data_IF_095265534424
#
_entry.id   IF_095265534424
#
_cell.length_a   1.000
_cell.length_b   1.000
_cell.length_c   1.000
_cell.angle_alpha   90.00
_cell.angle_beta   90.00
_cell.angle_gamma   90.00
#
_symmetry.space_group_name_H-M   'P 1'
#
loop_
_entity.id
_entity.type
_entity.pdbx_description
1 polymer ?
#
# COMPACT_ATOMS: atom_id res chain seq x y z
N UNK A 1 0.57 -22.46 -1.78
CA UNK A 1 1.57 -21.26 -1.84
C UNK A 1 1.12 -20.70 -0.41
N UNK A 2 2.10 -20.47 -0.17
CA UNK A 2 1.86 -19.59 1.21
C UNK A 2 2.57 -18.26 1.25
N UNK A 3 1.85 -17.18 2.01
CA UNK A 3 2.26 -15.92 1.89
C UNK A 3 1.74 -15.50 3.28
N UNK A 4 2.40 -14.07 3.55
CA UNK A 4 2.18 -13.39 4.52
C UNK A 4 1.58 -11.89 4.30
N UNK A 5 0.13 -11.85 4.79
CA UNK A 5 -0.93 -10.56 4.39
C UNK A 5 -1.24 -9.86 5.85
N UNK A 6 -1.22 -8.86 5.34
CA UNK A 6 -1.11 -7.64 6.58
C UNK A 6 -2.67 -7.29 5.75
N UNK A 7 -3.71 -6.99 6.50
CA UNK A 7 -5.14 -6.30 5.80
C UNK A 7 -5.90 -5.13 6.43
N UNK A 8 -5.31 -4.86 7.64
CA UNK A 8 -5.61 -4.55 8.54
C UNK A 8 -4.60 -2.97 8.48
N UNK A 9 -4.36 -1.80 7.82
CA UNK A 9 -3.95 -1.27 7.99
C UNK A 9 -4.27 0.56 7.74
N UNK A 10 -3.59 1.66 8.04
CA UNK A 10 -4.34 3.03 7.97
C UNK A 10 -3.06 3.66 7.33
N UNK A 11 -3.63 4.33 5.90
CA UNK A 11 -3.01 5.66 5.13
C UNK A 11 -2.50 6.49 6.38
N UNK A 12 -1.95 7.61 5.72
CA UNK A 12 -1.23 8.72 6.15
C UNK A 12 -2.53 9.69 6.44
N UNK A 13 -3.28 9.49 5.90
CA UNK A 13 -5.15 10.54 6.28
C UNK A 13 -5.45 10.04 7.42
N UNK A 14 -5.76 9.21 8.06
CA UNK A 14 -6.09 8.61 9.38
C UNK A 14 -5.99 9.41 10.18
N UNK A 15 -6.44 9.42 11.26
CA UNK A 15 -6.42 10.62 12.51
C UNK A 15 -5.33 9.56 13.46
N UNK A 16 -4.34 9.95 13.83
CA UNK A 16 -2.83 9.44 14.74
C UNK A 16 -1.91 8.66 14.20
N UNK A 17 -2.42 8.61 12.65
CA UNK A 17 -1.16 7.70 12.36
C UNK A 17 0.43 8.44 11.74
N UNK A 18 1.32 8.06 11.35
CA UNK A 18 2.46 8.48 10.96
C UNK A 18 1.95 9.30 9.48
N UNK A 19 2.68 10.46 8.87
CA UNK A 19 2.55 11.26 7.70
C UNK A 19 3.07 10.26 6.35
N UNK A 20 4.08 8.93 7.22
CA UNK A 20 4.63 8.27 6.10
C UNK A 20 4.50 7.02 6.04
N UNK A 21 3.14 6.88 6.46
CA UNK A 21 2.08 6.11 5.58
C UNK A 21 1.26 6.18 4.48
N UNK A 22 2.43 6.46 3.46
CA UNK A 22 2.26 6.26 2.21
C UNK A 22 2.37 4.82 1.47
N UNK A 23 2.00 5.46 0.51
CA UNK A 23 2.73 3.58 -0.48
C UNK A 23 3.94 3.37 -0.78
N UNK A 24 5.24 4.22 -1.15
CA UNK A 24 6.40 4.07 -1.19
C UNK A 24 7.25 3.48 0.37
N UNK A 25 6.47 4.32 1.46
CA UNK A 25 6.93 3.85 2.76
C UNK A 25 6.02 2.25 2.97
N UNK A 26 5.24 2.18 2.30
CA UNK A 26 4.67 0.70 2.92
C UNK A 26 5.11 -0.35 2.42
N UNK A 27 5.34 -0.10 0.78
CA UNK A 27 6.14 -1.34 -0.32
C UNK A 27 7.75 -1.43 0.60
N UNK A 28 8.39 -0.47 0.83
CA UNK A 28 9.69 -0.54 1.58
C UNK A 28 9.49 -1.06 3.13
N UNK A 29 8.95 -1.31 3.87
CA UNK A 29 9.03 -1.88 4.66
C UNK A 29 7.90 -3.07 4.90
N UNK A 30 6.97 -3.20 3.98
CA UNK A 30 6.54 -4.82 3.59
C UNK A 30 7.56 -5.63 2.88
N UNK A 31 8.64 -5.46 2.32
CA UNK A 31 9.36 -6.07 2.03
C UNK A 31 10.22 -6.26 3.05
N UNK A 32 10.81 -5.54 3.99
CA UNK A 32 11.68 -5.36 4.92
C UNK A 32 11.13 -6.64 6.23
N UNK A 33 9.84 -6.57 6.50
CA UNK A 33 8.78 -7.19 7.62
C UNK A 33 8.26 -8.91 6.79
N UNK A 34 8.98 -8.60 5.38
CA UNK A 34 8.50 -10.03 4.87
C UNK A 34 6.84 -10.75 4.52
N UNK A 35 6.20 -9.19 4.47
CA UNK A 35 4.87 -8.84 4.25
C UNK A 35 4.72 -9.76 2.47
N UNK A 36 4.04 -10.38 2.05
CA UNK A 36 4.45 -10.61 0.39
C UNK A 36 2.94 -9.67 0.00
N UNK A 37 1.54 -9.71 0.96
CA UNK A 37 0.31 -9.21 0.07
C UNK A 37 0.09 -7.85 1.70
N UNK A 38 -0.47 -6.59 1.15
CA UNK A 38 -0.66 -5.68 2.05
C UNK A 38 -1.89 -5.20 1.27
N UNK A 39 -2.94 -5.03 2.54
CA UNK A 39 -3.99 -4.30 2.29
C UNK A 39 -3.82 -2.90 1.82
N UNK A 40 -4.59 -2.63 1.30
CA UNK A 40 -4.79 -1.01 0.97
C UNK A 40 -4.81 -0.01 2.07
N UNK A 41 -5.52 -0.24 2.99
CA UNK A 41 -6.31 0.75 3.95
C UNK A 41 -7.10 1.86 3.28
N UNK A 42 -7.93 2.20 4.16
CA UNK A 42 -8.61 3.51 3.65
C UNK A 42 -8.88 3.74 2.58
N UNK A 43 -9.59 2.78 1.88
CA UNK A 43 -9.68 2.92 0.45
C UNK A 43 -11.10 4.04 0.07
N UNK A 44 -11.77 4.26 0.47
CA UNK A 44 -12.66 4.87 1.12
C UNK A 44 -12.48 6.60 0.95
N UNK A 45 -11.55 6.66 1.32
CA UNK A 45 -10.92 8.08 1.83
C UNK A 45 -10.80 8.32 -0.02
N UNK A 46 -10.96 9.78 -0.21
CA UNK A 46 -11.03 10.29 -1.74
C UNK A 46 -9.39 10.86 -2.13
N UNK A 47 -8.67 10.88 -1.09
CA UNK A 47 -7.57 11.74 -1.58
C UNK A 47 -6.67 10.16 -1.44
N UNK A 48 -7.01 9.44 -0.68
CA UNK A 48 -6.03 8.59 -0.60
C UNK A 48 -6.15 7.18 -2.09
N UNK A 49 -7.78 7.72 -2.29
CA UNK A 49 -8.15 6.48 -3.56
C UNK A 49 -7.20 6.99 -4.75
N UNK A 50 -7.35 8.62 -4.44
CA UNK A 50 -6.53 9.04 -5.88
C UNK A 50 -4.95 8.41 -6.00
N UNK A 51 -4.43 8.40 -5.18
CA UNK A 51 -3.25 8.08 -4.69
C UNK A 51 -2.93 6.61 -5.10
N UNK A 52 -3.99 5.64 -4.68
CA UNK A 52 -3.82 4.74 -5.23
C UNK A 52 -4.00 4.19 -7.12
N UNK A 53 -4.82 5.44 -7.38
CA UNK A 53 -5.03 4.96 -8.44
C UNK A 53 -3.56 5.65 -9.63
N UNK A 54 -3.22 6.73 -8.99
CA UNK A 54 -2.16 7.26 -9.63
C UNK A 54 -0.77 6.57 -9.58
N UNK A 55 -0.65 5.66 -8.29
CA UNK A 55 0.74 5.00 -8.10
C UNK A 55 0.36 3.15 -8.10
N UNK A 56 -0.20 2.99 -8.19
CA UNK A 56 -0.80 1.53 -7.98
C UNK A 56 -1.22 0.78 -9.61
N UNK A 57 -0.26 -0.43 -10.47
CA UNK A 57 -0.80 -0.42 -11.48
C UNK A 57 -0.89 -2.55 -10.99
N UNK A 58 -1.98 -2.80 -12.29
CA UNK A 58 -2.33 -4.16 -12.47
C UNK A 58 -1.08 -4.82 -11.98
N UNK A 59 -0.71 -6.09 -11.59
CA UNK A 59 -0.16 -7.47 -10.84
C UNK A 59 -0.46 -8.50 -11.28
N UNK A 60 -1.55 -8.65 -10.60
CA UNK A 60 -2.13 -10.25 -10.85
C UNK A 60 -3.59 -9.92 -11.07
N UNK A 61 -4.41 -10.70 -10.80
CA UNK A 61 -5.96 -10.66 -10.83
C UNK A 61 -6.13 -10.36 -9.25
N UNK A 62 -6.87 -9.05 -8.93
CA UNK A 62 -7.29 -8.36 -8.05
C UNK A 62 -5.82 -8.17 -7.21
N UNK A 63 -4.55 -8.35 -7.90
CA UNK A 63 -3.84 -7.71 -6.81
C UNK A 63 -3.10 -6.53 -7.63
N UNK A 64 -2.44 -5.07 -7.13
CA UNK A 64 -1.74 -4.08 -7.63
C UNK A 64 -0.32 -4.13 -6.98
N UNK A 65 0.63 -4.02 -7.75
CA UNK A 65 1.88 -3.65 -7.36
C UNK A 65 2.35 -1.78 -7.44
N UNK A 66 3.06 -1.25 -6.58
CA UNK A 66 4.08 -0.04 -7.00
C UNK A 66 4.34 0.18 -8.25
N UNK A 67 3.84 1.50 -9.36
CA UNK A 67 4.95 1.47 -10.11
C UNK A 67 6.03 2.11 -9.87
N UNK A 68 6.96 1.52 -11.09
CA UNK A 68 8.72 1.61 -10.79
C UNK A 68 9.29 2.60 -10.57
N UNK A 69 8.70 3.81 -11.47
CA UNK A 69 9.09 5.23 -10.68
C UNK A 69 8.58 5.67 -9.30
N UNK A 70 7.83 4.96 -8.41
CA UNK A 70 7.73 5.40 -7.31
C UNK A 70 8.49 4.60 -6.12
N UNK A 71 8.47 3.40 -6.73
CA UNK A 71 9.26 2.13 -6.44
C UNK A 71 10.82 2.47 -6.46
N UNK A 72 11.40 2.59 -4.36
CA UNK A 72 12.80 2.84 -4.52
C UNK A 72 13.10 1.90 -3.85
#
# INVERSE_FOLDING_TARGET
MQFIADFHIHSKYSRATSKEMNLESLDKWAKIKGIDVLGTGDFTHPAWFKELKEKLEPAEAGLYKLKGKYAK
#
